data_IF_950176659016
#
_entry.id   IF_950176659016
#
_cell.length_a   1.000
_cell.length_b   1.000
_cell.length_c   1.000
_cell.angle_alpha   90.00
_cell.angle_beta   90.00
_cell.angle_gamma   90.00
#
_symmetry.space_group_name_H-M   'P 1'
#
loop_
_entity.id
_entity.type
_entity.pdbx_description
1 polymer ?
#
# COMPACT_ATOMS: atom_id res chain seq x y z
N UNK A 1 -59.38 17.19 -59.74
CA UNK A 1 -58.28 17.52 -60.52
C UNK A 1 -56.61 16.78 -59.17
N UNK A 2 -55.69 15.62 -59.91
CA UNK A 2 -54.25 15.81 -59.46
C UNK A 2 -54.22 14.86 -58.62
N UNK A 3 -54.34 13.49 -58.78
CA UNK A 3 -52.89 12.53 -59.10
C UNK A 3 -51.66 12.50 -57.97
N UNK A 4 -51.27 11.66 -57.60
CA UNK A 4 -50.18 11.14 -56.71
C UNK A 4 -49.00 11.37 -57.98
N UNK A 5 -48.28 11.41 -56.98
CA UNK A 5 -47.59 9.92 -57.67
C UNK A 5 -46.46 9.41 -56.98
N UNK A 6 -45.78 8.12 -56.66
CA UNK A 6 -45.42 7.37 -55.52
C UNK A 6 -43.46 7.92 -55.32
N UNK A 7 -42.91 8.06 -53.87
CA UNK A 7 -41.53 7.08 -53.93
C UNK A 7 -40.78 6.65 -53.01
N UNK A 8 -41.40 5.36 -53.39
CA UNK A 8 -40.65 4.17 -52.26
C UNK A 8 -39.30 4.64 -52.19
N UNK A 9 -38.16 4.43 -51.12
CA UNK A 9 -36.84 4.20 -50.88
C UNK A 9 -37.03 3.66 -49.38
N UNK A 10 -37.29 2.33 -49.17
CA UNK A 10 -37.00 1.49 -48.60
C UNK A 10 -35.60 1.63 -47.98
N UNK A 11 -34.79 2.11 -46.94
CA UNK A 11 -33.77 2.64 -46.16
C UNK A 11 -33.60 1.80 -44.54
N UNK A 12 -34.04 0.20 -44.59
CA UNK A 12 -33.32 -0.51 -43.75
C UNK A 12 -32.26 -0.14 -43.41
N UNK A 13 -31.59 0.81 -42.48
CA UNK A 13 -30.49 0.78 -41.86
C UNK A 13 -30.76 -0.38 -40.60
N UNK A 14 -30.22 -1.52 -40.94
CA UNK A 14 -29.71 -2.54 -40.57
C UNK A 14 -28.44 -2.20 -39.71
N UNK A 15 -28.82 -1.11 -38.53
CA UNK A 15 -27.46 -0.57 -37.74
C UNK A 15 -27.53 -1.91 -36.80
N UNK A 16 -26.68 -3.11 -37.31
CA UNK A 16 -26.11 -3.93 -36.43
C UNK A 16 -25.31 -3.09 -35.18
N UNK A 17 -25.93 -3.33 -34.52
CA UNK A 17 -25.38 -3.30 -32.81
C UNK A 17 -24.63 -4.29 -32.84
N UNK A 18 -23.29 -3.98 -32.70
CA UNK A 18 -21.86 -4.44 -32.42
C UNK A 18 -21.96 -4.60 -30.88
N UNK A 19 -22.23 -4.96 -30.14
CA UNK A 19 -23.15 -5.84 -28.52
C UNK A 19 -21.21 -5.67 -28.35
N UNK A 20 -20.48 -5.01 -28.21
CA UNK A 20 -19.43 -4.96 -27.19
C UNK A 20 -20.13 -5.24 -26.02
N UNK A 21 -18.93 -6.51 -25.14
CA UNK A 21 -19.59 -7.32 -24.84
C UNK A 21 -19.78 -6.11 -22.82
N UNK A 22 -20.92 -5.74 -22.43
CA UNK A 22 -21.69 -5.22 -21.28
C UNK A 22 -20.42 -5.75 -19.70
N UNK A 23 -19.62 -6.57 -20.06
CA UNK A 23 -18.83 -7.12 -19.02
C UNK A 23 -17.37 -6.05 -18.44
N UNK A 24 -17.40 -5.13 -19.37
CA UNK A 24 -16.27 -3.99 -19.00
C UNK A 24 -16.68 -3.36 -18.24
N UNK A 25 -17.99 -2.90 -18.28
CA UNK A 25 -18.49 -1.56 -16.93
C UNK A 25 -19.00 -2.52 -16.12
N UNK A 26 -19.20 -4.15 -16.08
CA UNK A 26 -19.65 -3.87 -14.44
C UNK A 26 -18.39 -4.50 -13.39
N UNK A 27 -17.16 -4.75 -14.31
CA UNK A 27 -15.84 -5.03 -13.47
C UNK A 27 -15.36 -3.81 -13.01
N UNK A 28 -15.49 -2.81 -14.49
CA UNK A 28 -14.70 -1.52 -13.89
C UNK A 28 -16.23 -0.52 -12.48
N UNK A 29 -16.82 -0.71 -12.58
CA UNK A 29 -17.92 0.09 -11.42
C UNK A 29 -17.66 -1.17 -10.17
N UNK A 30 -17.38 -2.23 -10.23
CA UNK A 30 -16.97 -3.30 -9.17
C UNK A 30 -15.33 -2.89 -8.65
N UNK A 31 -14.46 -2.46 -9.74
CA UNK A 31 -12.82 -2.01 -9.34
C UNK A 31 -13.52 -0.43 -8.33
N UNK A 32 -13.85 0.59 -9.18
CA UNK A 32 -14.09 1.27 -8.68
C UNK A 32 -14.99 1.13 -7.08
N UNK A 33 -15.96 0.47 -7.03
CA UNK A 33 -16.37 0.03 -5.56
C UNK A 33 -15.21 0.02 -4.65
N UNK A 34 -14.36 -1.00 -4.74
CA UNK A 34 -13.69 -1.41 -3.96
C UNK A 34 -12.74 -0.57 -3.49
N UNK A 35 -11.74 0.39 -4.46
CA UNK A 35 -11.29 1.36 -4.39
C UNK A 35 -12.01 2.34 -3.70
N UNK A 36 -12.65 2.84 -3.33
CA UNK A 36 -14.08 3.98 -2.80
C UNK A 36 -13.92 2.86 -0.97
N UNK A 37 -14.24 1.78 -1.25
CA UNK A 37 -14.55 1.30 0.26
C UNK A 37 -13.40 0.82 1.19
N UNK A 38 -12.17 0.81 0.27
CA UNK A 38 -10.58 0.79 0.62
C UNK A 38 -10.04 1.89 1.09
N UNK A 39 -10.52 3.48 0.31
CA UNK A 39 -10.18 4.62 0.82
C UNK A 39 -10.74 4.60 2.08
N UNK A 40 -12.23 4.42 2.46
CA UNK A 40 -13.19 4.43 3.19
C UNK A 40 -11.90 3.89 4.01
N UNK A 41 -12.02 2.95 4.53
CA UNK A 41 -11.39 2.30 5.42
C UNK A 41 -10.18 2.21 6.11
N UNK A 42 -9.07 3.23 5.13
CA UNK A 42 -8.32 4.08 5.58
C UNK A 42 -8.54 4.93 6.12
N UNK A 43 -9.75 5.69 6.18
CA UNK A 43 -9.97 6.78 6.44
C UNK A 43 -10.65 6.61 8.06
N UNK A 44 -11.28 5.79 8.09
CA UNK A 44 -12.15 5.35 9.86
C UNK A 44 -11.08 4.53 10.35
N UNK A 45 -9.81 3.62 10.11
CA UNK A 45 -8.80 3.06 10.74
C UNK A 45 -7.84 4.27 11.24
N UNK A 46 -7.23 5.59 10.37
CA UNK A 46 -7.06 6.97 11.09
C UNK A 46 -7.90 7.54 12.54
N UNK A 47 -9.32 7.80 12.04
CA UNK A 47 -10.12 8.20 12.81
C UNK A 47 -9.86 7.65 14.53
N UNK A 48 -9.97 5.83 14.04
CA UNK A 48 -10.08 5.19 14.98
C UNK A 48 -8.82 5.27 15.71
N UNK A 49 -7.29 6.10 15.07
CA UNK A 49 -5.76 5.81 15.55
C UNK A 49 -5.86 7.22 17.08
N UNK A 50 -6.58 8.16 16.35
CA UNK A 50 -6.86 9.69 16.82
C UNK A 50 -7.68 9.57 17.84
N UNK A 51 -8.84 8.66 17.69
CA UNK A 51 -9.43 8.69 19.46
C UNK A 51 -8.85 7.82 20.03
N UNK A 52 -8.10 6.66 19.68
CA UNK A 52 -7.25 6.08 20.71
C UNK A 52 -5.95 7.11 21.57
N UNK A 53 -5.47 8.05 20.48
CA UNK A 53 -4.57 9.19 21.19
C UNK A 53 -5.27 10.05 21.62
N UNK A 54 -6.02 10.63 21.71
CA UNK A 54 -7.30 11.47 22.57
C UNK A 54 -7.62 10.67 23.69
N UNK A 55 -7.18 9.43 24.12
CA UNK A 55 -7.78 8.66 25.17
C UNK A 55 -6.50 8.88 26.77
N UNK A 56 -5.33 10.00 26.25
CA UNK A 56 -4.26 10.00 26.88
C UNK A 56 -3.92 11.57 26.51
N UNK A 57 -3.97 12.45 27.29
CA UNK A 57 -3.71 14.20 27.22
C UNK A 57 -2.07 13.99 27.01
N UNK A 58 -1.29 13.14 27.58
CA UNK A 58 0.43 13.03 27.09
C UNK A 58 0.41 13.17 25.52
N UNK A 59 -0.63 12.76 24.60
CA UNK A 59 -0.36 12.69 23.53
C UNK A 59 -0.52 13.99 22.77
N UNK A 60 -1.02 14.86 23.21
CA UNK A 60 -1.59 16.28 22.34
C UNK A 60 -0.85 16.44 20.94
N UNK A 61 0.30 16.45 21.34
CA UNK A 61 1.60 16.93 19.99
C UNK A 61 1.11 15.96 19.32
N UNK A 62 1.13 14.44 19.73
CA UNK A 62 1.18 13.44 18.24
C UNK A 62 -0.54 13.33 17.80
N UNK A 63 -1.59 13.96 18.60
CA UNK A 63 -2.97 14.06 18.02
C UNK A 63 -2.56 15.24 16.88
N UNK A 64 -2.21 16.47 17.14
CA UNK A 64 -1.43 17.58 16.25
C UNK A 64 -1.10 17.43 15.44
N UNK A 65 -0.13 16.41 14.62
CA UNK A 65 1.15 15.69 14.06
C UNK A 65 -0.14 15.31 13.00
N UNK A 66 -1.20 14.11 13.74
CA UNK A 66 -1.94 13.53 12.90
C UNK A 66 -3.04 13.73 12.38
N UNK A 67 -3.38 14.77 12.83
CA UNK A 67 -4.60 15.55 12.49
C UNK A 67 -3.88 16.73 11.29
N UNK A 68 -2.47 17.38 11.07
CA UNK A 68 -2.23 17.68 9.77
C UNK A 68 -1.81 16.84 8.77
N UNK A 69 -1.73 15.45 8.99
CA UNK A 69 -1.34 14.38 7.82
C UNK A 69 -3.30 13.86 7.51
N UNK A 70 -4.18 14.12 8.49
CA UNK A 70 -5.25 13.71 8.35
C UNK A 70 -6.48 14.11 6.88
N UNK A 71 -6.24 15.51 6.95
CA UNK A 71 -6.81 15.69 4.90
C UNK A 71 -6.38 15.03 4.03
N UNK A 72 -5.19 14.42 3.98
CA UNK A 72 -4.43 13.46 2.51
C UNK A 72 -5.73 12.42 2.78
N UNK A 73 -6.30 11.33 4.06
CA UNK A 73 -6.89 10.19 3.40
C UNK A 73 -8.32 10.58 3.53
N UNK A 74 -8.83 12.05 3.48
CA UNK A 74 -10.23 12.33 3.26
C UNK A 74 -10.21 12.66 1.58
N UNK A 75 -8.73 13.23 1.19
CA UNK A 75 -8.45 13.58 -0.46
C UNK A 75 -8.76 11.83 -1.06
N UNK A 76 -7.67 11.18 -0.83
CA UNK A 76 -8.01 9.95 -1.10
C UNK A 76 -9.19 9.57 -1.15
N UNK A 77 -10.15 9.86 -0.05
CA UNK A 77 -11.83 8.79 -0.32
C UNK A 77 -12.00 9.82 -1.21
N UNK A 78 -12.09 11.19 -1.31
CA UNK A 78 -12.72 12.10 -2.87
C UNK A 78 -12.28 11.75 -3.74
N UNK A 79 -11.16 11.60 -4.19
CA UNK A 79 -10.01 10.82 -5.43
C UNK A 79 -11.31 9.47 -6.04
N UNK A 80 -11.24 8.66 -4.92
CA UNK A 80 -12.09 7.06 -5.10
C UNK A 80 -13.38 7.51 -5.46
N UNK A 81 -13.63 8.24 -4.41
CA UNK A 81 -15.07 8.72 -4.72
C UNK A 81 -15.63 9.59 -6.29
N UNK A 82 -14.79 10.59 -6.65
CA UNK A 82 -15.35 10.86 -7.64
C UNK A 82 -14.90 9.66 -9.26
N UNK A 83 -13.62 9.13 -9.15
CA UNK A 83 -13.54 7.90 -10.04
C UNK A 83 -15.12 7.04 -10.04
N UNK A 84 -15.90 6.67 -8.75
CA UNK A 84 -16.92 5.83 -8.47
C UNK A 84 -18.13 6.42 -9.25
N UNK A 85 -18.41 7.84 -8.83
CA UNK A 85 -19.43 8.50 -10.08
C UNK A 85 -19.00 8.65 -11.53
N UNK A 86 -17.95 8.89 -11.92
CA UNK A 86 -17.41 8.61 -13.59
C UNK A 86 -17.91 7.46 -13.92
N UNK A 87 -18.54 6.35 -13.59
CA UNK A 87 -18.17 4.83 -14.10
C UNK A 87 -19.40 4.62 -14.35
N UNK A 88 -20.34 5.62 -13.40
CA UNK A 88 -21.95 5.09 -12.50
C UNK A 88 -23.12 5.67 -13.86
N UNK A 89 -23.70 4.53 -14.64
CA UNK A 89 -24.65 5.30 -15.74
C UNK A 89 -25.76 5.62 -15.55
N UNK A 90 -26.73 4.60 -14.41
CA UNK A 90 -27.76 5.25 -13.27
C UNK A 90 -27.90 6.53 -12.71
N UNK A 91 -28.64 7.30 -12.63
CA UNK A 91 -29.21 8.70 -12.21
C UNK A 91 -29.42 7.98 -10.57
N UNK A 92 -30.27 7.13 -10.49
CA UNK A 92 -30.04 6.64 -9.13
C UNK A 92 -29.19 6.47 -7.75
N UNK A 93 -28.03 5.54 -8.49
CA UNK A 93 -26.65 5.25 -8.05
C UNK A 93 -25.91 6.08 -7.80
N UNK A 94 -26.11 7.67 -8.80
CA UNK A 94 -25.20 8.26 -8.22
C UNK A 94 -25.81 9.12 -7.01
N UNK A 95 -27.08 9.66 -7.53
CA UNK A 95 -27.81 10.18 -6.13
C UNK A 95 -27.43 9.31 -4.53
N UNK A 96 -27.59 7.90 -5.02
CA UNK A 96 -26.97 7.05 -3.75
C UNK A 96 -25.69 6.92 -3.18
N UNK A 97 -24.91 7.12 -4.15
CA UNK A 97 -23.03 7.83 -4.04
C UNK A 97 -23.01 9.01 -3.16
N UNK A 98 -23.61 10.03 -3.74
CA UNK A 98 -23.44 11.24 -3.49
C UNK A 98 -23.86 11.13 -2.14
N UNK A 99 -24.87 11.18 -1.47
CA UNK A 99 -25.84 11.13 -0.54
C UNK A 99 -24.98 10.24 0.95
N UNK A 100 -24.42 9.40 -0.19
CA UNK A 100 -23.20 8.36 1.14
C UNK A 100 -21.89 8.95 1.16
N UNK A 101 -21.41 9.86 0.35
CA UNK A 101 -20.40 10.97 0.59
C UNK A 101 -21.03 11.66 1.39
N UNK A 102 -22.00 12.26 1.39
CA UNK A 102 -22.29 13.63 2.38
C UNK A 102 -22.36 13.09 3.61
N UNK A 103 -22.62 11.92 4.21
CA UNK A 103 -22.96 11.23 5.41
C UNK A 103 -22.10 10.98 5.95
N UNK A 104 -20.53 10.56 4.90
CA UNK A 104 -19.42 10.36 5.76
C UNK A 104 -18.81 11.34 5.95
N UNK A 105 -18.97 12.50 4.96
CA UNK A 105 -17.96 13.81 5.33
C UNK A 105 -18.65 14.68 6.39
N UNK A 106 -19.90 14.67 6.90
CA UNK A 106 -20.44 14.90 7.98
C UNK A 106 -20.00 14.18 9.31
N UNK A 107 -19.74 13.13 9.43
CA UNK A 107 -19.30 12.56 10.17
C UNK A 107 -17.79 12.55 10.32
N UNK A 108 -16.80 12.80 9.40
CA UNK A 108 -15.51 13.55 9.55
C UNK A 108 -15.29 15.30 9.88
N UNK A 109 -16.10 15.83 9.62
CA UNK A 109 -16.77 16.84 9.84
C UNK A 109 -16.51 16.97 11.68
N UNK A 110 -17.34 16.37 12.06
CA UNK A 110 -17.91 16.63 13.10
C UNK A 110 -16.58 16.11 14.08
N UNK A 111 -16.04 14.83 13.78
CA UNK A 111 -14.91 14.33 14.45
C UNK A 111 -13.59 15.18 14.16
N UNK A 112 -13.45 16.04 13.25
CA UNK A 112 -12.22 16.67 13.68
C UNK A 112 -12.64 18.27 13.75
N UNK A 113 -13.20 18.24 13.79
CA UNK A 113 -13.82 19.94 15.34
C UNK A 113 -13.73 19.42 16.45
N UNK A 114 -14.11 17.96 16.72
CA UNK A 114 -14.00 17.37 18.12
C UNK A 114 -12.67 17.65 18.34
N UNK A 115 -12.15 17.18 17.49
CA UNK A 115 -10.22 17.32 17.88
C UNK A 115 -9.82 18.29 18.32
N UNK A 116 -10.20 19.15 16.95
CA UNK A 116 -9.45 20.67 17.91
C UNK A 116 -10.15 21.31 18.47
N UNK A 117 -11.24 20.99 18.85
CA UNK A 117 -11.75 21.60 20.34
C UNK A 117 -11.51 20.79 21.62
N UNK A 118 -10.87 19.67 21.60
CA UNK A 118 -9.88 18.42 22.53
C UNK A 118 -8.43 19.54 22.39
N UNK A 119 -7.99 19.79 21.69
CA UNK A 119 -6.48 20.13 21.16
C UNK A 119 -6.55 21.50 21.65
N UNK A 120 -6.95 22.47 21.02
CA UNK A 120 -7.35 23.76 21.82
C UNK A 120 -7.69 23.87 23.53
N UNK A 121 -8.57 23.19 24.26
CA UNK A 121 -8.78 22.87 26.03
C UNK A 121 -7.24 22.30 26.37
N UNK A 122 -6.66 21.92 25.95
CA UNK A 122 -5.64 21.29 26.51
C UNK A 122 -4.12 22.12 26.18
N UNK A 123 -4.57 22.63 25.04
CA UNK A 123 -2.93 23.81 25.63
C UNK A 123 -3.50 25.10 25.98
N UNK A 124 -5.11 25.59 25.98
CA UNK A 124 -5.37 26.46 27.36
C UNK A 124 -4.71 25.78 28.80
N UNK A 125 -4.98 25.24 28.95
CA UNK A 125 -4.71 24.06 30.56
C UNK A 125 -3.19 24.66 30.46
N UNK A 126 -2.63 24.33 29.81
CA UNK A 126 -0.93 24.30 29.69
C UNK A 126 -0.36 25.57 30.13
N UNK A 127 -1.16 26.59 28.86
CA UNK A 127 -1.02 27.60 29.05
C UNK A 127 -0.72 28.66 30.75
N UNK A 128 -2.65 28.32 30.98
CA UNK A 128 -2.82 28.92 32.07
C UNK A 128 -2.20 28.05 33.61
N UNK A 129 -1.93 26.81 33.68
CA UNK A 129 -1.04 26.50 34.58
C UNK A 129 0.58 26.90 34.72
N UNK A 130 0.91 27.35 33.16
CA UNK A 130 2.48 27.42 33.40
C UNK A 130 2.45 29.44 33.66
N UNK A 131 0.88 29.74 33.36
CA UNK A 131 1.28 30.98 34.16
C UNK A 131 0.38 31.56 35.05
N UNK A 132 -0.30 30.73 36.45
CA UNK A 132 0.09 30.41 37.24
C UNK A 132 0.76 30.53 38.43
N UNK A 133 1.50 29.27 37.98
CA UNK A 133 2.84 28.70 38.05
C UNK A 133 4.12 29.88 38.39
N UNK A 134 4.00 30.98 37.32
CA UNK A 134 4.67 32.16 36.81
C UNK A 134 4.28 33.61 37.63
N UNK A 135 2.87 33.68 37.85
CA UNK A 135 1.88 34.56 38.80
C UNK A 135 2.15 33.93 40.15
N UNK A 136 2.88 32.58 41.00
CA UNK A 136 2.72 32.37 41.82
C UNK A 136 4.65 32.95 42.51
N UNK A 137 5.16 32.80 41.79
CA UNK A 137 6.66 32.79 41.65
C UNK A 137 6.82 34.06 41.39
N UNK A 138 5.80 35.18 40.66
CA UNK A 138 5.86 36.65 40.90
C UNK A 138 5.00 37.05 42.41
N UNK A 139 3.93 36.32 42.71
CA UNK A 139 3.33 36.92 43.96
C UNK A 139 4.34 36.66 45.09
N UNK A 140 4.89 35.73 45.18
CA UNK A 140 6.40 35.69 45.82
C UNK A 140 7.16 37.11 45.75
N UNK A 141 6.54 38.20 46.06
CA UNK A 141 7.60 39.16 45.80
C UNK A 141 8.49 38.93 46.97
N UNK A 142 9.42 40.35 46.72
CA UNK A 142 10.79 40.31 47.36
C UNK A 142 10.56 40.09 49.28
N UNK A 143 9.95 38.99 49.79
CA UNK A 143 9.95 38.96 51.43
C UNK A 143 11.66 39.36 51.75
N UNK A 144 11.79 40.42 52.05
CA UNK A 144 12.79 40.83 52.91
C UNK A 144 14.36 40.23 52.94
N UNK A 145 15.44 41.40 51.96
CA UNK A 145 16.83 41.44 52.01
C UNK A 145 17.01 42.80 52.33
N UNK A 146 16.65 43.42 52.83
CA UNK A 146 17.29 44.94 53.72
C UNK A 146 17.90 44.04 54.73
N UNK A 147 18.91 43.22 54.74
CA UNK A 147 20.12 43.09 56.07
C UNK A 147 20.58 41.92 54.66
N UNK A 148 22.36 41.98 55.16
CA UNK A 148 23.07 40.71 54.70
C UNK A 148 23.35 40.48 53.12
N UNK A 149 23.28 41.68 52.26
CA UNK A 149 23.78 41.24 51.01
C UNK A 149 25.13 41.89 50.97
N UNK A 150 26.11 41.75 51.69
CA UNK A 150 27.65 42.16 51.50
C UNK A 150 28.39 41.20 52.77
N UNK A 151 27.13 39.75 52.62
CA UNK A 151 27.84 38.66 53.60
C UNK A 151 28.34 37.60 52.51
N UNK A 152 29.48 37.21 52.41
CA UNK A 152 29.99 35.99 51.42
C UNK A 152 29.64 34.85 51.24
N UNK A 153 28.70 34.26 52.57
CA UNK A 153 27.64 33.28 52.34
C UNK A 153 26.67 33.30 51.47
N UNK A 154 26.33 35.00 51.42
CA UNK A 154 24.80 34.51 50.24
C UNK A 154 25.46 35.26 48.88
N UNK A 155 26.25 35.62 48.98
CA UNK A 155 26.86 35.61 47.14
C UNK A 155 27.09 34.16 46.65
N UNK A 156 27.71 33.80 47.69
CA UNK A 156 28.06 31.34 47.49
C UNK A 156 27.13 31.03 47.09
N UNK A 157 25.88 31.18 47.57
CA UNK A 157 24.05 30.52 47.55
C UNK A 157 23.52 31.45 46.60
N UNK A 158 23.68 32.49 45.95
CA UNK A 158 23.01 33.01 44.57
C UNK A 158 23.77 32.14 43.48
N UNK A 159 25.77 32.19 43.83
CA UNK A 159 26.25 31.61 42.50
C UNK A 159 25.94 29.98 42.16
N UNK A 160 25.95 29.02 43.56
CA UNK A 160 25.64 27.81 43.24
C UNK A 160 24.26 27.76 42.89
N UNK A 161 23.38 28.42 43.26
CA UNK A 161 21.89 28.38 42.80
C UNK A 161 21.78 29.06 41.07
N UNK A 162 22.82 29.65 40.46
CA UNK A 162 22.62 30.00 39.25
C UNK A 162 23.58 29.01 38.56
N UNK A 163 24.42 28.39 38.76
CA UNK A 163 25.19 27.51 38.09
C UNK A 163 24.22 25.99 38.11
N UNK A 164 23.20 25.66 39.45
CA UNK A 164 22.84 24.89 39.25
C UNK A 164 21.27 24.91 37.82
N UNK A 165 20.93 26.02 37.67
CA UNK A 165 20.14 26.62 37.16
C UNK A 165 20.62 26.40 35.78
N UNK A 166 21.54 26.72 34.99
CA UNK A 166 22.71 26.80 34.05
C UNK A 166 22.55 25.69 33.74
N UNK A 167 23.32 24.76 34.79
CA UNK A 167 23.40 23.15 34.38
C UNK A 167 22.08 22.68 33.88
N UNK A 168 20.83 23.35 34.73
CA UNK A 168 19.75 22.47 34.27
C UNK A 168 19.18 22.79 33.17
N UNK A 169 19.24 24.55 32.39
CA UNK A 169 19.17 24.60 30.95
C UNK A 169 19.84 23.99 29.94
N UNK A 170 21.58 23.82 30.13
CA UNK A 170 22.32 23.26 29.32
C UNK A 170 21.69 21.42 29.18
N UNK A 171 21.55 20.91 29.82
CA UNK A 171 21.06 19.39 30.00
C UNK A 171 19.40 19.41 29.29
N UNK A 172 18.54 21.18 29.32
CA UNK A 172 17.11 21.27 28.39
C UNK A 172 17.76 20.87 26.76
N UNK A 173 19.00 22.37 26.57
CA UNK A 173 19.14 22.59 25.25
C UNK A 173 19.67 21.02 24.64
N UNK A 174 20.10 20.30 25.46
CA UNK A 174 21.23 19.22 25.16
C UNK A 174 19.73 18.05 24.66
N UNK A 175 18.83 18.09 25.32
CA UNK A 175 17.79 16.95 25.23
C UNK A 175 16.43 17.23 24.41
N UNK A 176 16.56 18.97 23.92
CA UNK A 176 15.89 19.65 22.76
C UNK A 176 16.91 19.04 21.11
N UNK A 177 17.35 19.40 21.38
CA UNK A 177 18.90 19.25 19.99
C UNK A 177 18.42 17.71 19.61
N UNK A 178 18.61 16.69 20.63
CA UNK A 178 18.43 15.13 20.12
C UNK A 178 17.42 14.63 19.80
N UNK A 179 16.54 15.49 20.17
CA UNK A 179 15.07 15.05 20.25
C UNK A 179 14.80 16.02 18.75
N UNK A 180 14.78 17.33 18.33
CA UNK A 180 15.03 17.82 16.72
C UNK A 180 15.78 16.66 16.10
N UNK A 181 16.66 16.38 16.24
CA UNK A 181 17.88 15.47 15.76
C UNK A 181 17.24 13.97 15.03
N UNK A 182 16.45 13.38 16.19
CA UNK A 182 15.79 12.36 15.95
C UNK A 182 14.38 12.59 14.84
N UNK A 183 14.02 13.69 15.09
CA UNK A 183 12.75 14.22 14.24
C UNK A 183 12.79 13.98 12.96
N UNK A 184 13.93 14.90 12.46
CA UNK A 184 14.94 15.11 11.28
C UNK A 184 15.53 14.22 10.69
N UNK A 185 15.47 13.04 11.42
CA UNK A 185 16.18 11.38 11.07
C UNK A 185 14.63 10.88 10.83
N UNK A 186 14.15 10.93 11.56
CA UNK A 186 12.65 9.99 11.31
C UNK A 186 11.62 10.51 9.82
N UNK A 187 11.73 12.17 9.80
CA UNK A 187 11.67 12.56 9.10
C UNK A 187 11.93 11.79 7.58
N UNK A 188 13.43 12.05 7.36
CA UNK A 188 14.51 11.13 6.66
C UNK A 188 14.01 9.81 6.10
N UNK A 189 13.70 8.85 7.03
CA UNK A 189 13.48 7.79 6.84
C UNK A 189 12.06 7.36 6.43
N UNK A 190 10.83 8.58 6.75
CA UNK A 190 9.25 8.56 6.21
C UNK A 190 9.73 8.71 5.20
N UNK A 191 10.39 9.97 4.27
CA UNK A 191 10.42 10.12 3.20
C UNK A 191 11.35 8.91 2.13
N UNK A 192 12.18 8.00 2.88
CA UNK A 192 13.06 7.23 2.04
C UNK A 192 11.69 6.32 1.92
N UNK A 193 10.66 5.27 3.02
CA UNK A 193 10.16 4.70 3.00
C UNK A 193 9.12 4.76 1.22
N UNK A 194 8.95 6.16 1.35
CA UNK A 194 7.35 6.64 0.25
C UNK A 194 7.88 6.80 -0.50
N UNK A 195 9.27 7.24 -1.00
CA UNK A 195 10.01 6.64 -2.14
C UNK A 195 10.15 5.15 -3.10
N UNK A 196 10.58 4.55 -1.75
CA UNK A 196 10.45 3.15 -2.25
C UNK A 196 8.95 2.31 -2.37
N UNK A 197 8.30 3.03 -1.50
CA UNK A 197 6.75 2.37 -2.03
C UNK A 197 6.39 2.93 -3.03
N UNK A 198 6.60 4.11 -3.96
CA UNK A 198 6.80 4.68 -5.24
C UNK A 198 7.32 3.92 -6.27
N UNK A 199 8.63 3.60 -5.80
CA UNK A 199 9.11 2.92 -7.05
C UNK A 199 8.68 1.12 -7.16
N UNK A 200 8.58 0.52 -6.09
CA UNK A 200 7.55 -0.63 -6.02
C UNK A 200 6.23 -0.28 -6.73
N UNK A 201 5.57 0.28 -6.62
CA UNK A 201 4.03 0.97 -6.89
C UNK A 201 4.38 0.94 -8.54
N UNK A 202 5.71 1.87 -9.18
CA UNK A 202 5.69 1.78 -10.34
C UNK A 202 6.17 0.41 -11.03
N UNK A 203 6.97 -0.32 -10.58
CA UNK A 203 6.95 -1.48 -11.02
C UNK A 203 6.21 -2.23 -11.09
N UNK A 204 5.72 -2.44 -10.61
CA UNK A 204 3.90 -3.25 -10.47
C UNK A 204 3.38 -2.57 -11.54
N UNK A 205 3.08 -1.34 -11.78
CA UNK A 205 2.57 -0.86 -13.42
C UNK A 205 3.03 -1.30 -14.31
N UNK A 206 4.04 -1.29 -14.06
CA UNK A 206 4.77 -1.89 -15.75
C UNK A 206 5.32 -3.15 -15.69
N UNK A 207 4.96 -4.01 -14.51
CA UNK A 207 5.08 -5.40 -14.94
C UNK A 207 3.64 -5.63 -15.29
N UNK A 208 2.87 -5.06 -14.92
CA UNK A 208 1.22 -5.54 -14.84
C UNK A 208 0.82 -5.62 -16.40
N UNK A 209 1.40 -5.18 -17.43
CA UNK A 209 0.47 -5.44 -18.74
C UNK A 209 1.56 -6.12 -19.31
N UNK A 210 2.68 -6.53 -19.02
CA UNK A 210 3.72 -7.47 -19.26
C UNK A 210 2.86 -9.30 -18.99
N UNK A 211 2.89 -9.31 -17.80
CA UNK A 211 2.21 -10.46 -17.68
C UNK A 211 0.78 -10.92 -17.97
N UNK A 212 -0.01 -9.53 -18.15
CA UNK A 212 -1.66 -9.62 -19.12
C UNK A 212 -1.18 -10.23 -20.36
N UNK A 213 -0.25 -9.92 -21.13
CA UNK A 213 0.14 -9.84 -22.51
C UNK A 213 0.54 -10.94 -22.53
N UNK A 214 1.26 -12.16 -21.45
CA UNK A 214 1.81 -13.77 -21.35
C UNK A 214 0.75 -14.24 -21.00
N UNK A 215 0.09 -13.97 -19.92
CA UNK A 215 -1.44 -14.86 -19.88
C UNK A 215 -2.60 -14.95 -21.39
N UNK A 216 -2.82 -14.15 -22.03
CA UNK A 216 -3.47 -13.99 -23.26
C UNK A 216 -2.57 -14.75 -24.08
N UNK A 217 -1.45 -14.66 -24.07
CA UNK A 217 -0.69 -15.99 -25.13
C UNK A 217 -1.01 -17.10 -24.69
N UNK A 218 -0.77 -17.45 -23.49
CA UNK A 218 -0.81 -18.96 -23.13
C UNK A 218 -2.65 -19.69 -22.89
N UNK A 219 -3.14 -18.34 -23.06
CA UNK A 219 -4.65 -18.44 -23.03
C UNK A 219 -4.98 -19.33 -24.59
N UNK A 220 -4.17 -18.61 -25.80
CA UNK A 220 -4.56 -18.64 -27.14
C UNK A 220 -3.99 -20.28 -27.56
N UNK A 221 -2.26 -20.61 -26.87
CA UNK A 221 -2.01 -21.54 -26.63
C UNK A 221 -2.79 -23.21 -26.83
N UNK A 222 -3.21 -22.64 -24.96
CA UNK A 222 -4.13 -24.13 -24.42
C UNK A 222 -5.28 -23.54 -25.51
N UNK A 223 -6.13 -23.08 -26.09
CA UNK A 223 -7.33 -23.06 -27.15
C UNK A 223 -7.07 -23.85 -28.42
N UNK A 224 -5.85 -23.54 -28.76
CA UNK A 224 -5.51 -23.67 -29.77
C UNK A 224 -5.43 -25.43 -29.73
N UNK A 225 -4.69 -26.06 -28.90
CA UNK A 225 -3.90 -26.93 -28.47
C UNK A 225 -5.50 -28.35 -28.00
N UNK A 226 -6.08 -27.35 -27.62
CA UNK A 226 -7.91 -28.06 -26.88
C UNK A 226 -8.56 -28.37 -28.19
N UNK A 227 -8.92 -27.47 -29.67
CA UNK A 227 -9.01 -27.43 -30.78
C UNK A 227 -8.53 -28.70 -31.08
N UNK A 228 -6.87 -28.76 -30.87
CA UNK A 228 -5.90 -29.69 -32.15
C UNK A 228 -6.54 -31.15 -31.21
N UNK A 229 -6.39 -31.25 -30.08
CA UNK A 229 -7.02 -32.60 -29.42
C UNK A 229 -8.34 -32.92 -29.85
N UNK A 230 -9.44 -31.76 -29.82
CA UNK A 230 -10.86 -32.34 -30.27
C UNK A 230 -10.93 -32.90 -31.72
N UNK A 231 -10.17 -32.23 -32.53
CA UNK A 231 -10.00 -32.49 -34.14
C UNK A 231 -9.32 -33.83 -33.94
N UNK A 232 -8.17 -34.65 -33.32
CA UNK A 232 -7.77 -35.88 -33.82
C UNK A 232 -8.64 -37.06 -32.70
N UNK A 233 -9.27 -36.12 -31.88
CA UNK A 233 -10.73 -37.73 -31.18
C UNK A 233 -11.80 -37.67 -32.12
N UNK A 234 -12.34 -36.49 -32.90
CA UNK A 234 -12.93 -36.36 -34.15
C UNK A 234 -12.61 -37.35 -34.94
N UNK A 235 -10.86 -37.15 -35.47
CA UNK A 235 -11.07 -38.53 -36.72
C UNK A 235 -11.07 -39.73 -35.84
N UNK A 236 -10.50 -40.04 -34.91
CA UNK A 236 -9.89 -41.17 -34.32
C UNK A 236 -11.38 -42.12 -34.11
N UNK A 237 -12.41 -41.10 -33.77
CA UNK A 237 -13.56 -41.87 -34.07
C UNK A 237 -14.56 -42.06 -35.51
N UNK A 238 -13.94 -41.60 -36.35
CA UNK A 238 -14.37 -41.79 -37.75
C UNK A 238 -13.22 -43.06 -38.20
N UNK A 239 -12.39 -43.63 -37.56
CA UNK A 239 -11.58 -45.06 -37.87
C UNK A 239 -12.42 -45.72 -36.88
N UNK A 240 -12.95 -45.62 -35.72
CA UNK A 240 -13.26 -46.74 -35.27
C UNK A 240 -15.13 -46.85 -35.73
N UNK A 241 -16.01 -45.77 -35.92
CA UNK A 241 -16.93 -45.84 -36.72
C UNK A 241 -17.21 -46.75 -37.97
N UNK A 242 -15.68 -47.13 -38.56
CA UNK A 242 -15.33 -48.06 -40.07
C UNK A 242 -15.08 -49.46 -39.55
N UNK A 243 -15.94 -49.80 -38.69
CA UNK A 243 -15.77 -51.09 -38.18
C UNK A 243 -16.12 -52.02 -39.51
N UNK A 244 -14.79 -52.28 -40.17
CA UNK A 244 -14.79 -53.84 -41.01
C UNK A 244 -15.29 -54.49 -41.00
N UNK A 245 -15.84 -56.02 -40.91
CA UNK A 245 -16.57 -56.69 -40.80
C UNK A 245 -14.87 -57.56 -40.84
N UNK A 246 -14.41 -58.29 -39.62
CA UNK A 246 -13.20 -59.10 -39.53
C UNK A 246 -14.17 -60.97 -39.52
N UNK A 247 -14.30 -61.43 -40.57
CA UNK A 247 -14.45 -62.69 -40.13
C UNK A 247 -13.26 -63.45 -40.25
N UNK A 248 -12.49 -64.40 -39.86
CA UNK A 248 -12.19 -65.36 -39.63
C UNK A 248 -10.24 -64.53 -39.51
N UNK A 249 -9.62 -65.60 -38.27
CA UNK A 249 -7.95 -65.73 -38.23
C UNK A 249 -7.18 -66.04 -39.29
N UNK A 250 -6.10 -65.65 -39.55
CA UNK A 250 -5.05 -66.82 -39.08
C UNK A 250 -3.82 -66.09 -38.57
N UNK A 251 -3.34 -67.07 -37.76
CA UNK A 251 -2.01 -67.50 -37.40
C UNK A 251 -0.94 -66.26 -37.26
N UNK A 252 -0.42 -66.68 -36.04
CA UNK A 252 0.36 -66.15 -35.67
C UNK A 252 1.84 -66.52 -36.16
N UNK A 253 3.07 -65.95 -36.58
CA UNK A 253 4.17 -66.37 -36.40
C UNK A 253 5.01 -65.79 -35.34
N UNK A 254 5.87 -65.95 -34.22
CA UNK A 254 6.57 -65.23 -33.74
C UNK A 254 8.19 -65.07 -34.23
N UNK A 255 8.31 -64.00 -33.71
CA UNK A 255 10.07 -63.51 -34.40
C UNK A 255 10.10 -62.12 -33.34
N UNK A 256 10.63 -62.56 -31.87
CA UNK A 256 11.56 -61.46 -31.42
C UNK A 256 13.18 -61.68 -32.21
N UNK A 257 14.12 -60.92 -31.94
CA UNK A 257 14.34 -59.60 -31.60
C UNK A 257 15.41 -58.72 -32.26
N UNK A 258 15.37 -57.85 -33.15
CA UNK A 258 16.04 -57.10 -33.69
C UNK A 258 16.79 -55.75 -33.22
N UNK A 259 17.54 -55.05 -32.62
CA UNK A 259 17.99 -54.08 -32.57
C UNK A 259 18.94 -53.60 -33.98
N UNK A 260 18.83 -52.35 -34.16
CA UNK A 260 20.07 -51.57 -34.93
C UNK A 260 20.74 -50.26 -33.91
N UNK A 261 21.64 -50.74 -33.66
CA UNK A 261 22.38 -49.58 -33.26
C UNK A 261 22.37 -48.64 -33.76
N UNK A 262 22.50 -47.65 -32.26
CA UNK A 262 22.75 -45.85 -32.46
C UNK A 262 24.32 -45.87 -32.65
N UNK A 263 24.52 -45.46 -34.29
CA UNK A 263 26.07 -44.95 -34.58
C UNK A 263 25.88 -43.89 -34.89
N UNK A 264 27.04 -42.65 -34.08
CA UNK A 264 26.89 -41.38 -34.31
C UNK A 264 27.33 -41.16 -35.63
N UNK A 265 27.05 -39.76 -35.73
CA UNK A 265 27.85 -38.59 -36.23
C UNK A 265 26.70 -37.33 -36.49
N UNK A 266 27.42 -36.26 -35.05
CA UNK A 266 27.59 -35.26 -35.08
C UNK A 266 28.66 -34.34 -35.48
N UNK A 267 28.74 -33.66 -37.03
CA UNK A 267 29.77 -32.86 -36.97
C UNK A 267 30.32 -31.74 -36.09
N UNK A 268 31.35 -31.84 -35.50
CA UNK A 268 31.51 -30.36 -34.60
C UNK A 268 32.00 -29.01 -35.91
N UNK A 269 31.84 -28.26 -35.37
CA UNK A 269 33.02 -27.50 -35.71
C UNK A 269 32.95 -26.19 -34.03
N UNK A 270 34.10 -26.15 -33.46
CA UNK A 270 35.20 -25.04 -33.28
C UNK A 270 34.48 -24.05 -31.72
N UNK A 271 34.90 -24.30 -31.06
CA UNK A 271 35.51 -23.47 -29.71
C UNK A 271 36.40 -22.13 -30.38
N UNK A 272 35.60 -20.38 -30.02
CA UNK A 272 36.37 -19.73 -29.85
C UNK A 272 35.67 -19.42 -28.01
N UNK A 273 36.81 -18.86 -27.70
CA UNK A 273 36.69 -18.16 -26.23
C UNK A 273 35.83 -17.23 -26.23
N UNK A 274 34.74 -17.15 -25.22
CA UNK A 274 34.11 -15.86 -24.37
C UNK A 274 33.70 -16.44 -23.09
N UNK A 275 34.11 -15.32 -22.23
CA UNK A 275 34.27 -15.08 -20.52
C UNK A 275 33.48 -15.62 -20.44
N UNK A 276 32.92 -16.51 -19.05
CA UNK A 276 32.30 -16.98 -18.10
C UNK A 276 31.63 -15.86 -17.90
N UNK A 277 30.20 -15.27 -18.08
CA UNK A 277 29.27 -15.34 -17.49
C UNK A 277 28.46 -15.95 -16.60
N UNK A 278 28.92 -16.38 -15.26
CA UNK A 278 28.57 -16.63 -13.88
C UNK A 278 26.97 -15.84 -13.29
N UNK A 279 25.90 -16.78 -13.69
CA UNK A 279 24.71 -16.96 -13.49
C UNK A 279 24.45 -18.42 -13.08
N UNK A 280 24.83 -19.10 -11.89
CA UNK A 280 23.88 -19.66 -11.47
C UNK A 280 24.28 -20.61 -10.06
N UNK A 281 22.84 -20.74 -9.27
CA UNK A 281 22.81 -20.96 -8.03
C UNK A 281 23.59 -21.35 -6.62
N UNK A 282 23.47 -20.21 -5.75
CA UNK A 282 23.26 -20.72 -4.51
C UNK A 282 21.75 -19.76 -4.15
N UNK A 283 20.74 -20.57 -4.01
CA UNK A 283 19.80 -19.77 -3.40
C UNK A 283 18.99 -21.16 -2.62
N UNK A 284 19.07 -20.99 -1.98
CA UNK A 284 19.51 -22.58 -1.00
C UNK A 284 19.75 -22.27 0.24
N UNK A 285 19.32 -20.96 1.29
CA UNK A 285 18.83 -20.85 2.94
C UNK A 285 18.72 -19.79 3.19
N UNK A 286 17.39 -19.32 2.94
CA UNK A 286 17.04 -17.96 4.24
C UNK A 286 16.47 -18.70 4.88
N UNK A 287 17.42 -18.22 6.62
CA UNK A 287 16.72 -19.40 7.22
C UNK A 287 14.97 -18.15 7.37
N UNK A 288 14.08 -19.13 7.97
CA UNK A 288 12.72 -18.36 7.96
C UNK A 288 13.11 -17.99 9.64
N UNK A 289 12.82 -16.50 9.42
CA UNK A 289 12.66 -15.23 10.74
C UNK A 289 11.16 -15.68 10.84
N UNK A 290 11.25 -16.88 11.83
CA UNK A 290 10.31 -16.33 13.17
C UNK A 290 10.80 -15.22 13.82
N UNK A 291 9.09 -14.47 14.01
CA UNK A 291 9.68 -13.25 15.25
C UNK A 291 10.30 -13.14 16.28
N UNK A 292 10.89 -14.74 17.22
CA UNK A 292 11.41 -14.74 17.87
C UNK A 292 13.20 -14.38 17.95
N UNK A 293 14.09 -14.32 16.69
CA UNK A 293 14.79 -14.16 16.16
C UNK A 293 15.07 -13.07 16.10
N UNK A 294 14.25 -12.01 16.18
CA UNK A 294 14.87 -10.11 15.78
C UNK A 294 14.81 -9.69 16.98
N UNK A 295 13.72 -10.60 17.99
CA UNK A 295 14.04 -9.70 19.56
C UNK A 295 15.00 -9.70 20.34
N UNK A 296 15.49 -11.74 19.65
CA UNK A 296 17.20 -11.71 20.24
C UNK A 296 18.15 -11.26 19.77
N UNK A 297 18.53 -10.62 18.52
CA UNK A 297 19.17 -10.05 17.73
C UNK A 297 19.55 -8.22 18.58
N UNK A 298 18.01 -7.97 18.82
CA UNK A 298 17.86 -6.63 19.34
C UNK A 298 18.35 -6.64 20.82
N UNK A 299 18.26 -7.50 21.84
CA UNK A 299 18.34 -7.95 22.93
C UNK A 299 19.92 -8.16 23.30
N UNK A 300 20.44 -8.86 22.19
CA UNK A 300 21.85 -8.77 21.94
C UNK A 300 22.44 -7.01 21.72
N UNK A 301 21.95 -6.36 20.93
CA UNK A 301 22.39 -5.15 20.53
C UNK A 301 22.47 -4.21 21.58
N UNK A 302 20.92 -4.09 22.40
CA UNK A 302 21.22 -3.35 23.69
C UNK A 302 22.18 -3.81 24.82
N UNK A 303 22.37 -5.11 25.13
CA UNK A 303 23.50 -5.28 25.86
C UNK A 303 24.62 -5.37 25.43
N UNK A 304 25.45 -5.18 24.62
CA UNK A 304 26.46 -4.62 24.12
C UNK A 304 26.73 -2.54 24.22
N UNK A 305 25.73 -2.23 24.10
CA UNK A 305 25.38 -0.55 24.69
C UNK A 305 25.63 -0.86 25.85
N UNK A 306 25.11 -1.10 26.71
CA UNK A 306 24.45 -1.26 28.20
C UNK A 306 26.49 -1.41 28.58
N UNK A 307 27.07 -2.43 28.40
CA UNK A 307 28.41 -2.60 28.56
C UNK A 307 29.82 -2.32 28.20
N UNK A 308 28.95 -1.24 27.32
CA UNK A 308 30.40 -0.01 26.76
C UNK A 308 30.12 1.69 27.51
N UNK A 309 29.50 1.40 28.92
CA UNK A 309 29.62 2.41 29.51
C UNK A 309 30.25 1.91 31.07
#
# INVERSE_FOLDING_TARGET
MSTTPDSNVGGEIISSREEVPAISDKETIAAAKRRRATAKGFLTKQMDILDKLTANINNVNRVRDKMYAFPRFVDKFNVAHVELLGVLTEQEQVKEAEQYKVNLMDQVMIFEEGLHNWIAQHETEEEEESEQARELLSASGPHNAESDQDSPIYTDKVNTHLEAENKTIEDEIMELSTKQNLELRNSKLTLQKEQQFFDLEKAKLESKPILERERHRMMEECKKLTEELNSYQTMRHQFDTKGYCSTTNPTTPMYTPGHPEVTSRVPQPQHTPREPSTVSHELSHIPELTENNAASVLADALNQVLNMS
#
